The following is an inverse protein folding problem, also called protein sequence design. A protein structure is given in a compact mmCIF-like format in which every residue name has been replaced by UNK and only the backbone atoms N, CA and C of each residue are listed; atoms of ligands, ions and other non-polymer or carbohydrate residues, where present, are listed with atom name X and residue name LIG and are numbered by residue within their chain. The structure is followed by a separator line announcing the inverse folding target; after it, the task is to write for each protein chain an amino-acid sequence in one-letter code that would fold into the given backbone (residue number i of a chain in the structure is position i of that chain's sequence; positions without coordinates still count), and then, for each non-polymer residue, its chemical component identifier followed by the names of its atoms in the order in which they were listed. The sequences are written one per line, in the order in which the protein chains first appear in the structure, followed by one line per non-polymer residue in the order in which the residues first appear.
data_IF_483979147780
#
_entry.id   IF_483979147780
#
_cell.length_a   1.000
_cell.length_b   1.000
_cell.length_c   1.000
_cell.angle_alpha   90.00
_cell.angle_beta   90.00
_cell.angle_gamma   90.00
#
_symmetry.space_group_name_H-M   'P 1'
#
loop_
_entity.id
_entity.type
_entity.pdbx_description
1 polymer ?
#
# COMPACT_ATOMS: atom_id res chain seq x y z
N UNK A 1 -16.56 -3.12 38.00
CA UNK A 1 -16.34 -4.15 37.31
C UNK A 1 -15.76 -4.17 35.50
N UNK A 2 -14.63 -4.48 35.82
CA UNK A 2 -13.42 -4.05 34.38
C UNK A 2 -13.16 -4.74 33.56
N UNK A 3 -13.15 -4.39 32.35
CA UNK A 3 -12.37 -4.78 31.39
C UNK A 3 -12.31 -6.31 31.30
N UNK A 4 -11.57 -6.93 32.52
CA UNK A 4 -11.21 -8.10 32.37
C UNK A 4 -12.50 -9.45 33.11
N UNK A 5 -13.58 -8.68 33.43
CA UNK A 5 -14.74 -9.64 33.79
C UNK A 5 -15.42 -9.98 32.26
N UNK A 6 -15.37 -8.66 31.78
CA UNK A 6 -15.75 -8.90 29.83
C UNK A 6 -15.20 -10.20 29.06
N UNK A 7 -13.66 -9.80 29.10
CA UNK A 7 -13.10 -11.46 28.41
C UNK A 7 -13.34 -12.51 29.36
N UNK A 8 -13.38 -12.36 30.68
CA UNK A 8 -13.83 -13.44 31.05
C UNK A 8 -15.00 -14.22 30.84
N UNK A 9 -16.18 -13.69 30.55
CA UNK A 9 -17.62 -13.72 30.52
C UNK A 9 -17.68 -14.20 28.57
N UNK A 10 -16.77 -13.47 27.82
CA UNK A 10 -17.02 -14.03 26.55
C UNK A 10 -16.27 -15.04 26.36
N UNK A 11 -15.07 -15.94 27.01
CA UNK A 11 -14.33 -17.34 27.10
C UNK A 11 -15.28 -18.03 28.03
N UNK A 12 -16.10 -17.34 29.14
CA UNK A 12 -16.70 -18.88 29.82
C UNK A 12 -17.73 -18.96 28.81
N UNK A 13 -18.46 -18.66 27.90
CA UNK A 13 -19.85 -18.96 27.11
C UNK A 13 -20.00 -20.00 26.11
N UNK A 14 -18.69 -20.42 25.48
CA UNK A 14 -18.14 -20.90 24.60
C UNK A 14 -18.12 -22.26 24.70
N UNK A 15 -19.05 -23.18 24.19
CA UNK A 15 -18.87 -25.12 23.17
C UNK A 15 -18.20 -25.22 21.86
N UNK A 16 -17.98 -23.93 21.47
CA UNK A 16 -17.50 -23.82 20.00
C UNK A 16 -15.94 -24.06 19.98
N UNK A 17 -15.29 -23.71 18.36
CA UNK A 17 -13.71 -23.57 18.70
C UNK A 17 -12.97 -22.36 19.04
N UNK A 18 -12.22 -22.10 19.99
CA UNK A 18 -11.43 -21.30 21.14
C UNK A 18 -10.58 -20.33 20.22
N UNK A 19 -10.45 -20.48 19.24
CA UNK A 19 -9.19 -20.01 18.44
C UNK A 19 -10.13 -18.93 17.36
N UNK A 20 -11.03 -19.39 17.00
CA UNK A 20 -12.03 -18.39 16.28
C UNK A 20 -13.11 -17.09 17.47
N UNK A 21 -13.06 -17.67 18.30
CA UNK A 21 -13.34 -16.74 19.09
C UNK A 21 -12.53 -15.35 19.99
N UNK A 22 -11.35 -16.02 20.49
CA UNK A 22 -10.26 -15.43 20.49
C UNK A 22 -9.71 -14.15 19.54
N UNK A 23 -9.85 -14.86 18.33
CA UNK A 23 -9.35 -13.65 16.95
C UNK A 23 -10.45 -12.78 16.72
N UNK A 24 -12.19 -13.11 17.06
CA UNK A 24 -12.74 -12.07 16.97
C UNK A 24 -13.34 -10.85 17.92
N UNK A 25 -12.60 -11.61 19.45
CA UNK A 25 -12.82 -10.89 20.25
C UNK A 25 -11.02 -9.54 20.24
N UNK A 26 -10.16 -10.34 19.46
CA UNK A 26 -8.90 -9.38 19.30
C UNK A 26 -8.96 -8.59 18.36
N UNK A 27 -9.96 -8.88 17.11
CA UNK A 27 -10.20 -7.81 16.46
C UNK A 27 -11.37 -6.71 16.98
N UNK A 28 -12.40 -6.99 17.67
CA UNK A 28 -12.93 -6.17 18.76
C UNK A 28 -12.42 -5.28 19.38
N UNK A 29 -11.09 -5.40 20.35
CA UNK A 29 -10.21 -4.83 20.79
C UNK A 29 -9.70 -3.78 20.12
N UNK A 30 -8.52 -4.62 18.96
CA UNK A 30 -8.48 -3.74 17.93
C UNK A 30 -8.86 -2.49 17.67
N UNK A 31 -10.24 -2.64 17.36
CA UNK A 31 -11.22 -1.58 16.88
C UNK A 31 -11.37 -0.90 17.61
N UNK A 32 -11.10 -0.79 19.26
CA UNK A 32 -11.56 -0.26 20.29
C UNK A 32 -10.10 0.26 20.93
N UNK A 33 -8.87 0.03 20.30
CA UNK A 33 -8.00 0.53 20.80
C UNK A 33 -7.23 -0.03 22.22
N UNK A 34 -8.14 -0.71 22.70
CA UNK A 34 -7.99 -1.33 24.18
C UNK A 34 -6.54 -2.52 24.68
N UNK A 35 -5.62 -1.57 24.61
CA UNK A 35 -4.34 -2.12 24.90
C UNK A 35 -4.11 -3.30 25.64
N UNK A 36 -4.72 -3.00 26.65
CA UNK A 36 -4.57 -3.94 28.08
C UNK A 36 -5.23 -5.42 27.26
N UNK A 37 -6.35 -5.67 27.02
CA UNK A 37 -7.45 -6.82 26.34
C UNK A 37 -6.46 -7.49 24.91
N UNK A 38 -6.38 -6.05 24.20
CA UNK A 38 -5.14 -6.66 23.23
C UNK A 38 -4.07 -7.54 23.45
N UNK A 39 -2.96 -6.77 24.51
CA UNK A 39 -2.31 -7.84 25.34
C UNK A 39 -2.12 -8.77 25.59
N UNK A 40 -3.68 -9.42 26.68
CA UNK A 40 -3.81 -10.44 27.21
C UNK A 40 -4.52 -11.19 26.31
N UNK A 41 -5.08 -10.99 24.97
CA UNK A 41 -5.35 -12.07 23.74
C UNK A 41 -3.85 -12.43 23.23
N UNK A 42 -3.26 -11.42 22.76
CA UNK A 42 -2.06 -12.31 22.15
C UNK A 42 -1.21 -12.90 23.10
N UNK A 43 -1.27 -13.19 24.37
CA UNK A 43 -0.55 -13.75 24.94
C UNK A 43 -1.26 -15.28 24.72
N UNK A 44 -2.22 -15.18 24.77
CA UNK A 44 -3.46 -16.41 24.99
C UNK A 44 -3.41 -16.95 23.50
N UNK A 45 -2.54 -16.73 22.85
CA UNK A 45 -2.73 -17.33 21.52
C UNK A 45 -3.47 -17.19 20.27
N UNK A 46 -4.09 -15.78 20.44
CA UNK A 46 -4.65 -14.88 19.20
C UNK A 46 -3.99 -14.02 18.34
N UNK A 47 -3.27 -14.86 17.31
CA UNK A 47 -2.65 -14.75 16.15
C UNK A 47 -2.55 -15.54 15.01
N UNK A 48 -3.00 -16.44 14.76
CA UNK A 48 -3.61 -17.37 13.50
C UNK A 48 -5.01 -16.38 13.00
N UNK A 49 -4.94 -15.64 12.15
CA UNK A 49 -5.52 -14.22 11.40
C UNK A 49 -6.22 -15.40 10.23
N UNK A 50 -5.62 -16.45 10.31
CA UNK A 50 -6.23 -17.26 8.60
C UNK A 50 -7.52 -17.57 8.29
N UNK A 51 -8.77 -17.52 9.41
CA UNK A 51 -9.61 -17.67 9.45
C UNK A 51 -11.12 -16.57 9.90
N UNK A 52 -10.33 -15.35 10.09
CA UNK A 52 -11.22 -13.70 10.26
C UNK A 52 -11.56 -12.74 8.98
N UNK A 53 -12.89 -12.98 9.61
CA UNK A 53 -13.41 -12.29 8.24
C UNK A 53 -12.82 -10.59 7.92
N UNK A 54 -12.38 -10.29 9.36
CA UNK A 54 -11.43 -8.74 9.31
C UNK A 54 -10.35 -9.05 10.13
N UNK A 55 -9.23 -8.79 9.75
CA UNK A 55 -7.93 -9.14 10.03
C UNK A 55 -7.31 -7.78 11.18
N UNK A 56 -6.76 -8.37 12.21
CA UNK A 56 -6.59 -7.49 12.97
C UNK A 56 -5.29 -6.02 12.65
N UNK A 57 -4.55 -6.85 11.95
CA UNK A 57 -3.50 -6.12 11.48
C UNK A 57 -4.03 -4.74 10.32
N UNK A 58 -5.14 -5.27 9.30
CA UNK A 58 -5.61 -3.98 8.17
C UNK A 58 -6.38 -3.34 9.61
N UNK A 59 -7.44 -3.99 10.15
CA UNK A 59 -7.93 -3.06 11.15
C UNK A 59 -6.84 -1.90 12.21
N UNK A 60 -6.11 -2.19 12.84
CA UNK A 60 -4.94 -1.45 13.07
C UNK A 60 -4.29 -0.24 12.44
N UNK A 61 -4.17 -0.62 10.94
CA UNK A 61 -3.73 0.53 10.06
C UNK A 61 -4.91 0.83 9.50
N UNK A 62 -5.91 0.78 9.28
CA UNK A 62 -7.67 1.46 8.85
C UNK A 62 -7.40 2.15 10.29
N UNK A 63 -7.71 2.14 11.48
CA UNK A 63 -7.84 3.58 12.29
C UNK A 63 -6.40 4.21 12.91
N UNK A 64 -5.09 3.86 11.70
CA UNK A 64 -4.23 4.80 11.78
C UNK A 64 -3.86 4.52 13.19
N UNK A 65 -3.57 3.53 13.74
CA UNK A 65 -3.20 3.07 15.22
C UNK A 65 -1.86 2.51 15.52
N UNK A 66 -0.56 3.01 15.22
CA UNK A 66 0.74 2.61 15.44
C UNK A 66 0.92 1.90 16.37
N UNK A 67 0.26 2.35 17.33
CA UNK A 67 0.41 1.75 18.64
C UNK A 67 0.28 0.08 18.76
N UNK A 68 -1.14 -0.31 18.11
CA UNK A 68 -1.31 -1.38 18.20
C UNK A 68 -1.08 -2.09 16.88
N UNK A 69 -0.95 -1.40 15.79
CA UNK A 69 -0.03 -1.79 14.52
C UNK A 69 1.33 -2.41 14.91
N UNK A 70 1.98 -2.05 15.77
CA UNK A 70 3.76 -2.67 16.60
C UNK A 70 3.31 -3.44 17.33
N UNK A 71 2.10 -3.46 17.96
CA UNK A 71 1.63 -4.85 18.95
C UNK A 71 1.38 -5.65 18.12
N UNK A 72 0.72 -6.10 17.73
CA UNK A 72 0.52 -7.12 16.07
C UNK A 72 1.50 -7.45 15.18
N UNK A 73 2.36 -6.97 14.73
CA UNK A 73 3.60 -6.73 14.00
C UNK A 73 4.36 -8.41 14.10
N UNK A 74 4.51 -8.27 15.36
CA UNK A 74 5.66 -9.80 15.99
C UNK A 74 5.00 -11.12 15.59
N UNK A 75 3.32 -10.91 15.51
CA UNK A 75 2.36 -11.53 15.74
C UNK A 75 2.14 -12.34 13.86
N UNK A 76 2.51 -11.64 12.92
CA UNK A 76 2.16 -11.62 12.05
C UNK A 76 3.27 -12.87 11.24
N UNK A 77 2.31 -14.06 10.43
CA UNK A 77 2.77 -15.29 10.41
C UNK A 77 2.72 -15.42 8.89
N UNK A 78 2.13 -14.75 8.03
CA UNK A 78 2.11 -14.82 6.52
C UNK A 78 2.69 -13.02 5.97
N UNK A 79 3.30 -13.84 5.17
CA UNK A 79 3.71 -12.18 3.80
C UNK A 79 2.27 -11.34 3.08
N UNK A 80 1.30 -12.33 2.96
CA UNK A 80 0.11 -12.02 2.51
C UNK A 80 -0.33 -11.11 3.26
N UNK A 81 -0.48 -11.08 5.03
CA UNK A 81 -1.17 -10.37 5.91
C UNK A 81 -0.18 -8.88 5.52
N UNK A 82 1.03 -8.63 5.58
CA UNK A 82 1.91 -7.74 5.46
C UNK A 82 1.79 -6.77 4.23
N UNK A 83 1.48 -7.66 3.22
CA UNK A 83 1.01 -7.23 1.68
C UNK A 83 -0.31 -6.18 1.77
N UNK A 84 -1.59 -7.49 2.57
CA UNK A 84 -2.68 -6.44 2.11
C UNK A 84 -2.41 -5.38 3.43
N UNK A 85 -1.71 -5.22 4.58
CA UNK A 85 -1.85 -4.06 5.41
C UNK A 85 -0.40 -3.01 4.59
N UNK A 86 -0.01 -3.28 3.82
CA UNK A 86 0.90 -2.46 3.61
C UNK A 86 0.35 -1.55 2.44
N UNK A 87 -0.56 -2.10 1.28
CA UNK A 87 -1.77 -1.53 0.11
C UNK A 87 -2.31 -0.60 0.92
N UNK A 88 -3.05 -1.24 1.75
CA UNK A 88 -4.48 -0.44 2.90
C UNK A 88 -3.70 0.69 3.44
N UNK A 89 -2.37 0.48 3.97
CA UNK A 89 -1.09 2.05 4.78
C UNK A 89 -1.75 2.87 3.97
N UNK A 90 -0.71 2.25 2.43
CA UNK A 90 -0.60 3.02 1.56
C UNK A 90 -2.09 4.16 0.59
N UNK A 91 -2.87 3.21 0.49
CA UNK A 91 -3.89 4.19 0.32
C UNK A 91 -4.30 5.16 0.92
N UNK A 92 -4.02 4.70 2.42
CA UNK A 92 -4.93 6.11 3.03
C UNK A 92 -3.61 6.84 3.40
N UNK A 93 -2.28 6.95 3.32
CA UNK A 93 -1.58 7.75 3.50
C UNK A 93 -0.60 7.95 4.82
N UNK A 94 -0.80 6.50 5.26
CA UNK A 94 -0.05 6.39 7.01
C UNK A 94 1.12 6.26 6.54
N UNK A 95 1.95 7.47 6.54
CA UNK A 95 3.66 7.20 6.40
C UNK A 95 4.33 6.24 7.34
N UNK A 96 3.90 6.46 8.25
CA UNK A 96 4.57 5.66 9.49
C UNK A 96 4.47 4.43 9.80
N UNK A 97 2.57 3.82 9.11
CA UNK A 97 1.78 2.77 9.03
C UNK A 97 3.46 1.96 7.49
N UNK A 98 3.41 2.93 6.89
CA UNK A 98 4.02 2.08 5.59
C UNK A 98 5.37 2.28 6.16
N UNK A 99 5.77 2.73 6.92
CA UNK A 99 7.17 2.24 6.53
C UNK A 99 7.45 1.38 8.13
N UNK A 100 6.86 1.21 9.29
CA UNK A 100 6.62 0.01 10.03
C UNK A 100 6.08 -1.38 9.32
N UNK A 101 5.43 -1.53 8.65
CA UNK A 101 5.29 -2.70 7.58
C UNK A 101 6.33 -3.30 6.37
N UNK A 102 7.24 -1.95 6.01
CA UNK A 102 8.34 -2.23 5.19
C UNK A 102 9.47 -2.86 6.53
N UNK A 103 10.06 -2.37 7.34
CA UNK A 103 10.64 -2.85 8.24
C UNK A 103 10.42 -4.43 8.84
N UNK A 104 9.66 -4.31 8.88
CA UNK A 104 8.47 -5.93 9.54
C UNK A 104 8.68 -6.51 8.54
N UNK A 105 9.18 -6.57 6.90
CA UNK A 105 9.69 -7.36 5.97
C UNK A 105 8.50 -7.50 4.85
N UNK A 106 7.01 -6.73 4.59
CA UNK A 106 6.44 -5.99 3.95
C UNK A 106 7.48 -6.27 2.61
N UNK A 107 6.30 -6.79 1.66
CA UNK A 107 7.56 -7.11 0.18
C UNK A 107 6.51 -5.58 -0.87
N UNK A 108 7.38 -4.52 -0.81
CA UNK A 108 7.18 -3.76 -1.50
C UNK A 108 6.37 -3.74 -2.84
N UNK A 109 7.02 -4.44 -3.50
CA UNK A 109 6.09 -4.88 -5.09
C UNK A 109 5.32 -6.48 -5.05
N UNK A 110 4.34 -6.53 -3.33
CA UNK A 110 3.35 -7.59 -3.73
C UNK A 110 2.49 -7.42 -4.55
N UNK A 111 2.27 -8.21 -5.13
CA UNK A 111 0.78 -8.27 -6.00
C UNK A 111 -0.60 -8.83 -5.65
N UNK A 112 -0.23 -9.95 -4.97
CA UNK A 112 -1.52 -10.79 -4.35
C UNK A 112 -2.80 -10.08 -3.70
N UNK A 113 -2.11 -8.48 -3.18
CA UNK A 113 -3.31 -7.81 -2.45
C UNK A 113 -3.21 -6.88 -3.24
N UNK A 114 -2.64 -6.37 -4.39
CA UNK A 114 -2.46 -5.42 -5.17
C UNK A 114 -1.06 -4.43 -4.90
N UNK A 115 -0.66 -3.78 -5.92
CA UNK A 115 0.55 -2.57 -5.97
C UNK A 115 0.52 -1.97 -4.81
N UNK A 116 1.27 -1.90 -3.74
CA UNK A 116 1.35 -0.63 -2.77
C UNK A 116 1.41 0.51 -3.69
N UNK A 117 2.23 0.67 -4.80
CA UNK A 117 2.19 1.95 -5.05
C UNK A 117 1.48 2.28 -6.41
N UNK A 118 0.00 1.51 -6.26
CA UNK A 118 -1.35 2.64 -6.12
C UNK A 118 -1.79 3.46 -5.51
N UNK A 119 -0.99 3.52 -4.68
CA UNK A 119 -1.46 4.74 -3.87
C UNK A 119 -0.86 5.76 -4.07
N UNK A 120 -0.29 6.25 -5.31
CA UNK A 120 -0.22 7.55 -6.23
C UNK A 120 -1.89 8.23 -6.66
N UNK A 121 -2.86 7.21 -6.43
CA UNK A 121 -4.56 7.58 -6.79
C UNK A 121 -5.11 8.47 -5.37
N UNK A 122 -4.94 7.74 -4.18
CA UNK A 122 -5.46 8.07 -3.17
C UNK A 122 -4.72 8.30 -2.07
N UNK A 123 -3.49 7.86 -2.09
CA UNK A 123 -2.70 8.11 -0.60
C UNK A 123 -1.62 9.52 -0.43
N UNK A 124 -0.91 9.76 0.11
CA UNK A 124 -0.11 10.69 0.26
C UNK A 124 1.28 10.87 -0.98
N UNK A 125 1.82 12.04 -0.97
CA UNK A 125 2.80 12.48 -2.02
C UNK A 125 3.89 11.73 -1.11
N UNK A 126 4.12 11.67 0.31
CA UNK A 126 5.17 11.36 0.98
C UNK A 126 5.49 9.41 0.99
N UNK A 127 3.64 8.76 1.20
CA UNK A 127 3.71 7.49 1.04
C UNK A 127 4.07 7.12 -0.75
N UNK A 128 3.72 8.02 -1.46
CA UNK A 128 4.35 7.50 -3.08
C UNK A 128 5.92 7.75 -2.88
N UNK A 129 6.24 8.64 -2.63
CA UNK A 129 7.86 9.09 -2.19
C UNK A 129 8.80 8.06 -1.74
N UNK A 130 8.22 7.35 -0.47
CA UNK A 130 8.68 6.53 0.62
C UNK A 130 8.65 4.96 -0.16
N UNK A 131 7.75 4.86 -0.82
CA UNK A 131 7.61 3.36 -1.71
C UNK A 131 8.83 3.73 -3.11
N UNK A 132 8.75 4.74 -3.91
CA UNK A 132 9.98 4.64 -4.71
C UNK A 132 10.66 4.77 -4.36
N UNK A 133 11.78 5.08 -3.16
CA UNK A 133 12.78 5.60 -2.11
C UNK A 133 13.16 3.82 -2.26
N UNK A 134 11.81 2.64 -1.24
CA UNK A 134 12.07 1.69 -0.71
C UNK A 134 12.03 0.97 -2.16
N UNK A 135 12.31 1.20 -3.55
CA UNK A 135 12.53 0.49 -4.55
C UNK A 135 11.24 -0.05 -5.41
N UNK A 136 9.96 0.90 -4.77
CA UNK A 136 8.82 0.70 -5.79
C UNK A 136 8.76 0.21 -7.24
N UNK A 137 8.28 -0.94 -7.97
CA UNK A 137 8.40 -0.83 -9.50
C UNK A 137 7.44 0.11 -9.90
N UNK A 138 7.83 0.56 -11.12
CA UNK A 138 7.13 1.88 -11.39
C UNK A 138 6.37 0.69 -13.01
N UNK A 139 6.73 -0.02 -12.89
CA UNK A 139 6.67 -0.82 -14.45
C UNK A 139 5.75 -1.80 -14.01
N UNK A 140 5.08 -1.99 -13.08
CA UNK A 140 4.36 -3.22 -12.62
C UNK A 140 2.87 -3.75 -13.57
N UNK A 141 3.53 -4.68 -14.57
CA UNK A 141 2.84 -5.64 -15.55
C UNK A 141 3.13 -4.54 -16.98
N UNK A 142 4.25 -3.53 -17.02
CA UNK A 142 4.02 -3.11 -18.59
C UNK A 142 2.89 -2.02 -18.49
N UNK A 143 2.79 -1.21 -17.75
CA UNK A 143 1.69 -0.22 -17.46
C UNK A 143 1.75 1.10 -17.02
N UNK A 144 2.83 1.31 -17.10
CA UNK A 144 3.72 2.65 -16.66
C UNK A 144 2.63 4.05 -16.97
N UNK A 145 2.10 4.03 -18.02
CA UNK A 145 1.03 5.03 -18.66
C UNK A 145 0.05 4.78 -17.48
N UNK A 146 -0.59 3.52 -17.53
CA UNK A 146 -1.63 3.58 -16.25
C UNK A 146 -1.34 4.50 -14.76
N UNK A 147 0.01 3.52 -14.43
CA UNK A 147 0.09 4.16 -13.34
C UNK A 147 0.66 5.84 -13.33
N UNK A 148 0.93 6.50 -14.39
CA UNK A 148 0.95 8.05 -14.47
C UNK A 148 -0.58 8.61 -14.92
N UNK A 149 -1.97 7.66 -15.52
CA UNK A 149 -3.08 8.20 -15.40
C UNK A 149 -3.75 8.20 -13.72
N UNK A 150 -3.42 7.11 -13.45
CA UNK A 150 -3.61 6.94 -11.67
C UNK A 150 -3.70 8.11 -10.80
N UNK A 151 -2.24 8.82 -11.12
CA UNK A 151 -1.61 9.54 -10.48
C UNK A 151 -1.73 10.87 -10.61
N UNK A 152 -2.22 11.28 -11.87
CA UNK A 152 -3.32 12.65 -12.71
C UNK A 152 -4.56 12.75 -11.90
N UNK A 153 -5.15 11.70 -11.59
CA UNK A 153 -6.47 11.69 -11.03
C UNK A 153 -6.63 11.93 -9.86
N UNK A 154 -5.34 11.95 -8.75
CA UNK A 154 -5.41 12.36 -7.18
C UNK A 154 -5.01 13.89 -7.18
N UNK A 155 -5.92 14.03 -5.86
CA UNK A 155 -5.94 15.21 -5.45
C UNK A 155 -4.29 16.22 -5.51
N UNK A 156 -3.58 15.05 -4.86
CA UNK A 156 -2.30 15.96 -5.86
C UNK A 156 -1.10 15.55 -6.76
N UNK A 157 -2.19 15.29 -8.24
CA UNK A 157 -1.67 15.39 -9.19
C UNK A 157 -0.29 15.86 -9.58
N UNK A 158 -0.28 16.60 -9.37
CA UNK A 158 1.19 17.85 -9.99
C UNK A 158 2.27 17.17 -9.50
N UNK A 159 2.22 17.27 -8.02
CA UNK A 159 3.69 16.58 -6.73
C UNK A 159 3.67 15.53 -7.45
N UNK A 160 2.71 14.52 -7.32
CA UNK A 160 2.79 12.60 -7.29
C UNK A 160 3.25 12.65 -8.65
N UNK A 161 2.60 13.17 -10.32
CA UNK A 161 3.12 13.07 -11.22
C UNK A 161 4.43 13.63 -11.62
N UNK A 162 5.42 14.30 -10.69
CA UNK A 162 6.60 15.09 -11.01
C UNK A 162 7.20 14.12 -10.44
N UNK A 163 7.08 13.70 -8.85
CA UNK A 163 7.56 12.12 -8.58
C UNK A 163 7.91 10.83 -9.39
N UNK A 164 6.95 10.92 -10.10
CA UNK A 164 7.05 9.61 -10.66
C UNK A 164 8.11 9.74 -11.89
N UNK A 165 7.80 11.08 -12.96
CA UNK A 165 8.84 11.24 -13.77
C UNK A 165 9.86 11.37 -13.84
N UNK A 166 10.06 12.06 -12.25
CA UNK A 166 11.85 12.14 -11.75
C UNK A 166 12.01 10.86 -11.59
N UNK A 167 11.43 9.82 -11.21
CA UNK A 167 11.98 8.37 -10.92
C UNK A 167 11.65 7.44 -11.99
N UNK A 168 11.29 7.80 -12.74
CA UNK A 168 11.43 7.30 -13.90
C UNK A 168 12.53 7.72 -14.94
N UNK A 169 12.77 8.81 -14.88
CA UNK A 169 13.85 9.48 -15.97
C UNK A 169 15.28 8.94 -14.92
N UNK A 170 15.14 8.93 -14.01
CA UNK A 170 16.55 8.58 -13.38
C UNK A 170 16.49 6.69 -13.64
N UNK A 171 15.84 5.99 -13.79
CA UNK A 171 15.99 4.64 -14.18
C UNK A 171 15.70 4.46 -15.20
N UNK A 172 15.18 5.23 -16.38
CA UNK A 172 15.34 4.84 -18.16
C UNK A 172 15.15 5.79 -19.05
N UNK A 173 15.71 6.81 -18.65
CA UNK A 173 16.27 7.97 -19.04
C UNK A 173 15.43 9.05 -19.80
N UNK A 174 15.56 10.28 -19.57
CA UNK A 174 14.91 11.72 -20.11
C UNK A 174 14.20 11.35 -21.39
N UNK A 175 14.79 10.72 -22.28
CA UNK A 175 14.23 10.29 -23.97
C UNK A 175 12.86 9.89 -23.73
N UNK A 176 13.55 8.36 -23.09
CA UNK A 176 11.55 7.59 -22.54
C UNK A 176 10.91 8.63 -21.74
N UNK A 177 11.12 9.74 -20.73
CA UNK A 177 10.15 10.30 -20.32
C UNK A 177 9.33 11.27 -21.45
N UNK A 178 9.83 12.18 -21.86
CA UNK A 178 10.10 13.04 -23.36
C UNK A 178 8.76 12.05 -23.80
N UNK A 179 9.02 10.82 -24.67
CA UNK A 179 8.40 10.30 -25.41
C UNK A 179 6.85 9.75 -24.71
N UNK A 180 6.88 9.45 -22.86
CA UNK A 180 5.62 8.96 -22.36
C UNK A 180 4.95 9.85 -22.18
N UNK A 181 5.54 11.53 -21.59
CA UNK A 181 4.97 12.82 -21.86
C UNK A 181 4.15 12.69 -23.11
N UNK A 182 4.29 12.91 -24.29
CA UNK A 182 4.25 12.89 -25.66
C UNK A 182 2.80 12.33 -25.82
N UNK A 183 2.93 10.68 -25.38
CA UNK A 183 1.72 9.90 -25.72
C UNK A 183 0.87 10.16 -24.83
N UNK A 184 1.20 10.58 -23.22
CA UNK A 184 0.12 10.75 -22.54
C UNK A 184 -0.96 12.01 -22.25
N UNK A 185 0.16 12.96 -23.12
CA UNK A 185 -0.79 14.62 -22.95
C UNK A 185 -0.52 15.06 -24.15
N UNK A 186 -1.28 14.33 -25.43
CA UNK A 186 -1.22 14.95 -26.97
C UNK A 186 -1.95 16.23 -26.81
N UNK A 187 -1.30 17.27 -26.87
CA UNK A 187 -1.90 18.53 -26.88
C UNK A 187 -1.67 19.99 -25.78
N UNK A 188 -0.76 19.86 -24.78
CA UNK A 188 -0.52 20.24 -23.74
C UNK A 188 0.80 21.62 -24.10
N UNK A 189 -0.15 22.41 -23.84
CA UNK A 189 0.68 23.66 -24.60
C UNK A 189 1.52 24.15 -22.52
N UNK A 190 2.73 23.74 -22.75
CA UNK A 190 4.03 24.85 -22.63
C UNK A 190 5.12 24.34 -23.44
N UNK A 191 5.35 25.67 -24.39
CA UNK A 191 5.67 26.10 -25.82
C UNK A 191 7.52 25.76 -25.76
N UNK A 192 7.94 24.85 -26.14
CA UNK A 192 8.96 24.69 -27.43
C UNK A 192 8.81 23.94 -28.16
N UNK A 193 7.66 24.10 -29.31
CA UNK A 193 7.91 23.68 -30.58
C UNK A 193 7.30 22.36 -31.00
N UNK A 194 5.95 22.43 -32.37
CA UNK A 194 5.10 21.12 -32.05
C UNK A 194 6.25 20.08 -32.60
N UNK A 195 6.68 18.89 -32.68
CA UNK A 195 7.29 18.06 -32.78
C UNK A 195 6.25 17.10 -34.13
N UNK A 196 6.47 18.00 -35.16
CA UNK A 196 6.05 17.04 -36.25
C UNK A 196 7.23 15.94 -36.02
N UNK A 197 5.92 14.40 -35.85
CA UNK A 197 7.09 13.23 -35.92
C UNK A 197 8.02 13.84 -37.12
N UNK A 198 9.48 13.46 -36.17
CA UNK A 198 10.74 13.73 -37.03
C UNK A 198 10.81 12.31 -38.23
N UNK A 199 11.04 12.48 -39.41
CA UNK A 199 11.23 11.72 -40.50
C UNK A 199 11.73 10.46 -40.23
N UNK A 200 12.60 11.05 -39.18
CA UNK A 200 13.36 9.30 -38.19
C UNK A 200 13.05 8.21 -37.62
N UNK A 201 11.97 8.74 -36.58
CA UNK A 201 10.88 7.71 -36.11
C UNK A 201 10.05 7.63 -37.37
N UNK A 202 9.75 8.15 -38.18
CA UNK A 202 8.83 7.39 -39.32
C UNK A 202 9.63 6.62 -40.23
N UNK A 203 11.28 6.49 -40.19
CA UNK A 203 12.21 6.03 -40.70
C UNK A 203 12.73 4.73 -39.53
N UNK A 204 12.78 5.05 -38.42
CA UNK A 204 12.69 3.38 -37.37
C UNK A 204 11.38 2.77 -37.38
N UNK A 205 10.25 3.05 -37.82
CA UNK A 205 9.07 2.06 -37.89
C UNK A 205 9.16 1.62 -39.50
N UNK A 206 9.94 1.94 -40.31
CA UNK A 206 9.99 1.16 -41.28
C UNK A 206 11.14 0.34 -41.85
N UNK A 207 11.66 0.37 -40.59
CA UNK A 207 12.89 -1.15 -40.59
C UNK A 207 12.94 -1.95 -39.45
N UNK A 208 11.50 -2.20 -38.67
CA UNK A 208 11.12 -3.18 -38.31
C UNK A 208 11.10 -4.70 -39.57
N UNK A 209 11.76 -5.47 -40.20
CA UNK A 209 12.17 -6.00 -41.11
C UNK A 209 10.83 -6.90 -41.61
#
# INVERSE_FOLDING_TARGET
MGNLEITEMILARGGGNRHYEVNEALVSAVQRGDLPIIETLLKRGGADFANVSAHPLTTAVARNNLVVLNMLLPHVSTSQELAHALVVAAQFGFVEGVEALLEHGAHVNALESGTPLRAVRWGTVEVVRLLLERGADVDVCGRIDKLVQEAQRSDNHEAVTQLLMEHIGRLRGEGFVVDLRASLFPGGSDNTRPVKLSDRVKQILTFSK
#
